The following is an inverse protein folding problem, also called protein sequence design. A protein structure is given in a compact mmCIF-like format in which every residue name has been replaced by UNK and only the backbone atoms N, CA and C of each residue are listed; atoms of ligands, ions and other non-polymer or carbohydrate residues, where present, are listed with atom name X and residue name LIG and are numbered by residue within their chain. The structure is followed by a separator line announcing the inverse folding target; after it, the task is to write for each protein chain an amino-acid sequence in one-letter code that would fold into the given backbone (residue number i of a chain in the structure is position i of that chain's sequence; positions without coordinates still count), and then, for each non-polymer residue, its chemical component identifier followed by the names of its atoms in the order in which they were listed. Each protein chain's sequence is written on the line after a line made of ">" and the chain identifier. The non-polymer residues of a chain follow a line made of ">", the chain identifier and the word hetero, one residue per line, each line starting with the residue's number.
data_IF_754853619924
#
_entry.id   IF_754853619924
#
_cell.length_a   1.000
_cell.length_b   1.000
_cell.length_c   1.000
_cell.angle_alpha   90.00
_cell.angle_beta   90.00
_cell.angle_gamma   90.00
#
_symmetry.space_group_name_H-M   'P 1'
#
loop_
_entity.id
_entity.type
_entity.pdbx_description
1 polymer ?
#
# COMPACT_ATOMS: atom_id res chain seq x y z
N UNK A 1 -4.74 9.23 -13.41
CA UNK A 1 -4.43 8.92 -12.41
C UNK A 1 -5.36 8.27 -11.52
N UNK A 2 -5.08 7.18 -10.84
CA UNK A 2 -5.77 6.90 -9.83
C UNK A 2 -4.96 6.83 -8.09
N UNK A 3 -5.87 7.59 -7.23
CA UNK A 3 -4.88 7.48 -6.05
C UNK A 3 -5.75 5.91 -5.16
N UNK A 4 -4.24 4.84 -5.05
CA UNK A 4 -4.52 3.53 -4.71
C UNK A 4 -4.20 3.81 -3.03
N UNK A 5 -4.73 2.83 -2.18
CA UNK A 5 -4.29 2.28 -0.73
C UNK A 5 -3.98 1.21 -1.27
N UNK A 6 -2.06 0.82 -0.41
CA UNK A 6 -1.91 -0.28 -0.59
C UNK A 6 -1.52 -0.56 0.36
N UNK A 7 -2.03 -2.00 1.61
CA UNK A 7 -2.06 -2.07 3.05
C UNK A 7 -1.26 -3.55 2.86
N UNK A 8 -0.13 -3.49 3.55
CA UNK A 8 0.59 -4.67 4.02
C UNK A 8 0.41 -5.59 5.12
N UNK A 9 -0.46 -6.51 5.09
CA UNK A 9 -1.29 -6.83 5.56
C UNK A 9 -0.45 -8.36 6.54
N UNK A 10 1.00 -8.82 6.26
CA UNK A 10 1.31 -10.02 7.30
C UNK A 10 2.88 -9.87 7.36
N UNK A 11 3.49 -8.96 7.13
CA UNK A 11 4.95 -8.73 7.58
C UNK A 11 5.63 -8.17 8.42
N UNK A 12 4.75 -7.54 9.08
CA UNK A 12 5.02 -6.55 10.64
C UNK A 12 4.79 -6.87 11.61
N UNK A 13 3.24 -7.71 11.41
CA UNK A 13 2.49 -8.13 12.69
C UNK A 13 1.86 -7.11 12.99
N UNK A 14 1.35 -6.25 11.88
CA UNK A 14 0.55 -5.23 12.08
C UNK A 14 0.35 -4.59 11.11
N UNK A 15 -1.07 -4.11 10.30
CA UNK A 15 -0.96 -3.71 9.03
C UNK A 15 -0.50 -2.32 8.69
N UNK A 16 0.25 -2.02 7.46
CA UNK A 16 0.59 -1.05 7.53
C UNK A 16 -0.02 -0.38 6.00
N UNK A 17 -0.69 1.01 5.62
CA UNK A 17 -1.47 1.12 4.35
C UNK A 17 -0.56 2.52 4.45
N UNK A 18 -0.36 2.19 2.81
CA UNK A 18 -0.06 3.54 1.95
C UNK A 18 0.05 4.14 0.52
N UNK A 19 -0.69 5.00 0.56
CA UNK A 19 -0.97 6.25 -0.50
C UNK A 19 -0.63 6.32 -1.86
N UNK A 20 -0.50 5.99 -2.44
CA UNK A 20 0.12 5.65 -3.94
C UNK A 20 -0.19 6.23 -4.91
N UNK A 21 -0.35 6.99 -5.87
CA UNK A 21 -0.59 7.39 -7.21
C UNK A 21 -0.06 6.82 -8.22
N UNK A 22 -1.31 5.89 -9.35
CA UNK A 22 -0.42 4.95 -9.57
C UNK A 22 -1.62 5.16 -11.12
N UNK A 23 -1.26 4.21 -12.29
CA UNK A 23 -1.88 3.89 -13.22
C UNK A 23 -3.36 3.04 -13.35
N UNK A 24 -2.81 1.83 -12.11
CA UNK A 24 -3.44 0.89 -12.38
C UNK A 24 -3.05 -0.09 -10.68
N UNK A 25 -3.59 -0.52 -10.05
CA UNK A 25 -3.29 -1.52 -8.96
C UNK A 25 -2.05 -1.93 -8.89
N UNK A 26 -1.74 -2.77 -10.07
CA UNK A 26 -0.29 -3.65 -10.05
C UNK A 26 0.77 -2.77 -10.05
N UNK A 27 0.69 -1.84 -10.85
CA UNK A 27 1.71 -0.71 -10.45
C UNK A 27 1.49 -0.06 -8.82
N UNK A 28 0.57 0.51 -8.42
CA UNK A 28 0.54 0.79 -6.78
C UNK A 28 1.10 0.31 -6.24
N UNK A 29 1.56 -1.53 -6.33
CA UNK A 29 1.44 -2.62 -5.70
C UNK A 29 3.31 -2.65 -6.18
N UNK A 30 3.82 -2.19 -6.86
CA UNK A 30 5.29 -2.38 -7.55
C UNK A 30 5.63 -1.48 -6.78
N UNK A 31 4.92 0.41 -6.80
CA UNK A 31 5.83 1.05 -6.09
C UNK A 31 5.89 1.07 -4.48
N UNK A 32 5.11 0.08 -3.84
CA UNK A 32 5.43 -0.09 -2.62
C UNK A 32 6.15 -1.62 -2.48
N UNK A 33 6.59 -2.54 -3.46
CA UNK A 33 7.16 -3.69 -3.85
C UNK A 33 8.80 -2.70 -3.68
N UNK A 34 9.22 -1.76 -4.31
CA UNK A 34 10.25 -0.85 -4.23
C UNK A 34 10.52 -0.21 -2.94
N UNK A 35 9.70 0.55 -2.68
CA UNK A 35 9.51 1.04 -1.49
C UNK A 35 10.22 0.35 -0.35
N UNK A 36 10.34 -0.88 0.04
CA UNK A 36 10.46 -1.73 0.82
C UNK A 36 11.92 -2.53 0.52
N UNK A 37 11.90 -2.76 -0.77
CA UNK A 37 12.94 -3.15 -1.40
C UNK A 37 14.37 -2.92 -1.01
N UNK A 38 14.11 -1.59 -1.17
CA UNK A 38 15.73 -0.25 -1.23
C UNK A 38 15.17 -0.04 0.56
N UNK A 39 14.69 -0.59 1.25
CA UNK A 39 14.88 -0.69 2.98
C UNK A 39 15.09 -1.72 3.44
N UNK A 40 15.78 -2.91 3.04
CA UNK A 40 15.94 -4.17 3.38
C UNK A 40 17.12 -3.87 3.98
N UNK A 41 16.87 -4.32 5.47
CA UNK A 41 18.39 -3.96 6.21
C UNK A 41 19.15 -5.46 6.66
N UNK A 42 18.05 -6.65 6.08
CA UNK A 42 18.00 -7.97 6.15
C UNK A 42 17.83 -7.99 7.87
N UNK A 43 17.22 -7.55 8.56
CA UNK A 43 16.14 -7.68 9.98
C UNK A 43 15.40 -7.80 9.31
N UNK A 44 13.82 -6.92 8.73
CA UNK A 44 12.78 -6.93 8.46
C UNK A 44 12.53 -8.45 7.50
N UNK A 45 11.25 -9.05 7.41
CA UNK A 45 10.60 -10.00 6.96
C UNK A 45 10.56 -9.13 5.07
N UNK A 46 11.25 -9.69 4.12
CA UNK A 46 10.66 -9.25 3.00
C UNK A 46 9.30 -9.00 2.99
N UNK A 47 8.80 -7.82 1.61
CA UNK A 47 7.61 -7.34 1.55
C UNK A 47 7.46 -8.38 0.06
N UNK A 48 6.11 -9.01 -0.38
CA UNK A 48 6.39 -9.43 -1.61
C UNK A 48 4.94 -9.27 -1.88
N UNK A 49 4.65 -9.47 -3.14
CA UNK A 49 3.32 -9.25 -3.65
C UNK A 49 1.90 -9.79 -3.60
N UNK A 50 2.18 -11.04 -2.60
CA UNK A 50 1.00 -11.59 -1.71
C UNK A 50 0.83 -10.86 -0.69
N UNK A 51 1.64 -10.01 -0.11
CA UNK A 51 1.72 -9.22 1.09
C UNK A 51 0.58 -8.01 0.81
N UNK A 52 1.15 -7.62 -0.08
CA UNK A 52 -0.21 -6.46 -0.28
C UNK A 52 -1.57 -6.74 -1.31
N UNK A 53 -2.84 -5.88 -0.48
CA UNK A 53 -3.62 -5.78 -0.62
C UNK A 53 -4.16 -4.16 -1.29
N UNK A 54 -4.88 -3.90 -2.50
CA UNK A 54 -4.70 -2.69 -2.83
C UNK A 54 -6.09 -2.51 -2.86
N UNK A 55 -6.71 -1.07 -2.45
CA UNK A 55 -8.05 -0.49 -2.35
C UNK A 55 -7.90 0.45 -3.52
N UNK A 56 -8.85 0.81 -4.75
CA UNK A 56 -8.78 2.43 -5.09
C UNK A 56 -9.96 2.99 -4.33
N UNK A 57 -8.66 4.07 -4.14
CA UNK A 57 -9.38 5.49 -3.27
C UNK A 57 -10.13 6.44 -4.48
N UNK A 58 -11.54 6.59 -3.80
CA UNK A 58 -12.26 7.78 -4.36
C UNK A 58 -11.77 8.96 -3.77
N UNK A 59 -11.56 9.74 -4.28
CA UNK A 59 -11.05 11.27 -3.75
C UNK A 59 -12.12 12.37 -2.99
N UNK A 60 -13.74 11.97 -3.91
CA UNK A 60 -14.54 12.43 -3.54
C UNK A 60 -15.10 12.28 -2.32
N UNK A 61 -14.65 10.37 -1.75
CA UNK A 61 -15.28 9.88 -0.26
C UNK A 61 -13.90 10.13 0.25
N UNK A 62 -13.07 10.20 0.38
CA UNK A 62 -11.61 9.77 1.24
C UNK A 62 -11.79 11.00 2.11
N UNK A 63 -12.75 12.02 2.47
CA UNK A 63 -12.74 12.99 3.79
C UNK A 63 -13.65 11.62 4.39
N UNK A 64 -15.28 11.46 3.72
CA UNK A 64 -15.88 10.64 4.47
C UNK A 64 -15.49 9.34 5.35
N UNK A 65 -14.65 8.70 4.24
CA UNK A 65 -14.45 7.05 4.69
C UNK A 65 -13.22 7.57 5.55
N UNK A 66 -12.02 8.12 5.51
CA UNK A 66 -11.32 7.96 6.58
C UNK A 66 -11.30 9.38 7.87
N UNK A 67 -12.38 10.37 7.61
CA UNK A 67 -12.22 11.22 9.00
C UNK A 67 -13.55 11.45 10.23
N UNK A 68 -14.10 10.32 9.35
CA UNK A 68 -15.55 9.99 10.40
C UNK A 68 -15.32 8.66 10.46
N UNK A 69 -14.54 7.50 10.47
CA UNK A 69 -14.43 6.26 11.02
C UNK A 69 -13.58 6.22 12.07
#
# INVERSE_FOLDING_TARGET
>A
MHIYEVIVVAVFGTDISHFVVAKNADNAKKIILDYYSTRDDGIRPTVTMYDLTTKLINLNNYIDEVMLG
#
